data_IF_993308070407
#
_entry.id   IF_993308070407
#
_cell.length_a   1.000
_cell.length_b   1.000
_cell.length_c   1.000
_cell.angle_alpha   90.00
_cell.angle_beta   90.00
_cell.angle_gamma   90.00
#
_symmetry.space_group_name_H-M   'P 1'
#
loop_
_entity.id
_entity.type
_entity.pdbx_description
1 polymer ?
#
# COMPACT_ATOMS: atom_id res chain seq x y z
N UNK A 1 -29.34 -13.79 -1.33
CA UNK A 1 -27.95 -14.27 -1.21
C UNK A 1 -26.96 -13.36 -1.67
N UNK A 2 -26.12 -12.56 -1.25
CA UNK A 2 -25.31 -11.49 -1.94
C UNK A 2 -24.42 -12.09 -3.03
N UNK A 3 -24.52 -11.16 -3.92
CA UNK A 3 -24.21 -11.66 -5.58
C UNK A 3 -22.26 -11.32 -5.34
N UNK A 4 -21.87 -11.63 -6.22
CA UNK A 4 -20.64 -11.31 -6.59
C UNK A 4 -19.87 -9.87 -6.44
N UNK A 5 -20.58 -8.51 -6.77
CA UNK A 5 -19.79 -7.44 -6.24
C UNK A 5 -20.05 -7.04 -5.09
N UNK A 6 -21.08 -7.50 -4.11
CA UNK A 6 -21.63 -7.27 -2.83
C UNK A 6 -20.24 -7.86 -2.17
N UNK A 7 -19.71 -9.38 -2.45
CA UNK A 7 -18.44 -9.61 -1.60
C UNK A 7 -17.41 -8.99 -2.06
N UNK A 8 -17.28 -8.64 -3.65
CA UNK A 8 -16.18 -7.36 -3.78
C UNK A 8 -15.66 -6.31 -2.84
N UNK A 9 -17.13 -5.82 -3.14
CA UNK A 9 -16.88 -4.64 -1.91
C UNK A 9 -16.71 -5.24 -0.68
N UNK A 10 -17.34 -5.94 0.12
CA UNK A 10 -16.72 -6.64 1.63
C UNK A 10 -15.58 -6.65 1.54
N UNK A 11 -14.92 -7.81 0.53
CA UNK A 11 -13.38 -8.47 0.74
C UNK A 11 -12.59 -6.88 0.55
N UNK A 12 -13.11 -5.93 -0.39
CA UNK A 12 -11.97 -4.70 -0.79
C UNK A 12 -12.46 -4.22 0.52
N UNK A 13 -13.02 -3.44 1.26
CA UNK A 13 -13.41 -2.94 2.59
C UNK A 13 -12.55 -3.79 3.69
N UNK A 14 -12.07 -4.85 3.86
CA UNK A 14 -11.42 -5.41 4.63
C UNK A 14 -9.83 -4.75 4.42
N UNK A 15 -9.63 -4.36 3.56
CA UNK A 15 -8.52 -3.90 3.27
C UNK A 15 -7.99 -2.04 3.47
N UNK A 16 -9.10 -1.65 4.27
CA UNK A 16 -9.32 -0.22 4.53
C UNK A 16 -7.50 -0.06 5.45
N UNK A 17 -7.59 -0.31 6.48
CA UNK A 17 -6.71 -0.32 7.56
C UNK A 17 -5.04 -0.59 6.62
N UNK A 18 -4.71 -2.03 5.62
CA UNK A 18 -3.69 -1.83 4.43
C UNK A 18 -3.66 -0.47 3.58
N UNK A 19 -4.56 -0.13 3.20
CA UNK A 19 -4.64 1.09 2.29
C UNK A 19 -4.24 2.44 2.49
N UNK A 20 -4.65 2.83 3.95
CA UNK A 20 -4.18 3.78 4.99
C UNK A 20 -2.65 4.02 5.00
N UNK A 21 -2.11 2.39 5.43
CA UNK A 21 -0.75 2.18 5.79
C UNK A 21 0.04 2.82 4.59
N UNK A 22 -0.40 2.27 3.61
CA UNK A 22 0.26 2.56 1.95
C UNK A 22 0.56 3.95 1.28
N UNK A 23 -0.75 4.66 2.08
CA UNK A 23 -0.42 6.34 2.40
C UNK A 23 0.16 6.73 2.52
N UNK A 24 0.61 6.09 3.85
CA UNK A 24 2.07 7.14 4.91
C UNK A 24 2.77 6.76 4.70
N UNK A 25 3.51 5.24 4.24
CA UNK A 25 5.10 4.85 3.60
C UNK A 25 5.59 5.66 2.25
N UNK A 26 4.51 5.87 1.10
CA UNK A 26 4.67 6.61 0.03
C UNK A 26 5.17 8.29 0.86
N UNK A 27 5.74 8.93 0.37
CA UNK A 27 5.75 10.67 0.74
C UNK A 27 5.50 10.92 -0.68
N UNK A 28 4.20 11.40 -0.67
CA UNK A 28 3.42 12.42 -1.36
C UNK A 28 4.19 13.49 -1.56
N UNK A 29 4.63 14.41 -2.25
CA UNK A 29 5.04 15.73 -2.06
C UNK A 29 4.45 16.66 -1.07
N UNK A 30 4.77 17.06 -0.28
CA UNK A 30 4.26 17.66 0.73
C UNK A 30 4.94 18.46 1.53
N UNK A 31 4.77 20.04 1.31
CA UNK A 31 4.92 20.52 2.02
C UNK A 31 6.08 20.79 3.14
N UNK A 32 5.80 19.63 4.30
CA UNK A 32 6.55 18.72 5.06
C UNK A 32 8.12 18.68 4.74
N UNK A 33 8.42 18.85 3.26
CA UNK A 33 9.58 17.66 2.58
C UNK A 33 10.93 19.22 2.72
N UNK A 34 10.35 20.61 3.40
CA UNK A 34 11.25 21.60 3.31
C UNK A 34 11.20 21.90 4.78
N UNK A 35 10.65 21.22 5.71
CA UNK A 35 10.33 21.08 7.23
C UNK A 35 12.13 20.75 7.85
N UNK A 36 12.65 21.64 7.96
CA UNK A 36 14.10 21.21 8.90
C UNK A 36 14.21 20.12 10.36
N UNK A 37 15.07 19.67 10.38
CA UNK A 37 15.08 18.13 11.25
C UNK A 37 15.48 19.12 12.39
N UNK A 38 14.94 19.16 13.14
CA UNK A 38 15.18 19.57 14.72
C UNK A 38 15.59 18.52 15.65
N UNK A 39 14.81 16.85 15.32
CA UNK A 39 15.17 15.96 16.40
C UNK A 39 15.79 14.80 16.19
N UNK A 40 16.49 13.84 17.12
CA UNK A 40 17.14 12.74 16.66
C UNK A 40 16.49 12.03 16.28
N UNK A 41 15.03 11.64 16.91
CA UNK A 41 13.87 10.54 16.34
C UNK A 41 13.51 10.89 15.23
N UNK A 42 13.28 12.20 14.78
CA UNK A 42 12.78 12.35 13.45
C UNK A 42 14.29 11.81 12.47
N UNK A 43 14.81 12.35 12.94
CA UNK A 43 16.30 11.96 11.76
C UNK A 43 16.85 10.53 11.86
N UNK A 44 16.29 9.70 12.70
CA UNK A 44 16.43 8.07 12.67
C UNK A 44 15.36 7.81 11.60
N UNK A 45 14.09 8.33 12.25
CA UNK A 45 12.87 7.43 11.07
C UNK A 45 13.46 8.01 9.59
N UNK A 46 13.84 9.42 9.55
CA UNK A 46 13.86 9.35 8.39
C UNK A 46 14.90 8.92 7.18
N UNK A 47 16.20 8.15 8.29
CA UNK A 47 17.07 7.51 7.80
C UNK A 47 17.10 6.04 7.83
N UNK A 48 15.96 5.70 8.13
CA UNK A 48 15.29 4.17 8.08
C UNK A 48 13.85 4.18 7.23
N UNK A 49 13.55 5.39 6.91
CA UNK A 49 12.07 4.70 6.19
C UNK A 49 12.68 4.77 4.42
N UNK A 50 13.55 5.22 3.75
CA UNK A 50 13.84 4.72 2.21
C UNK A 50 14.29 2.96 2.05
N UNK A 51 14.79 2.50 3.54
CA UNK A 51 15.34 0.81 3.25
C UNK A 51 13.85 0.57 4.26
N UNK A 52 12.80 0.64 5.18
CA UNK A 52 12.36 -0.24 5.53
C UNK A 52 10.83 -0.14 4.66
N UNK A 53 10.31 1.26 4.69
CA UNK A 53 9.11 1.30 3.53
C UNK A 53 8.98 0.31 2.10
N UNK A 54 9.83 0.35 1.54
CA UNK A 54 10.02 0.00 0.02
C UNK A 54 10.09 -1.58 0.61
N UNK A 55 11.00 -2.51 1.57
CA UNK A 55 11.06 -3.69 1.90
C UNK A 55 9.55 -4.13 2.44
N UNK A 56 8.97 -3.44 3.41
CA UNK A 56 7.61 -3.69 3.32
C UNK A 56 6.71 -3.80 3.01
N UNK A 57 6.17 -2.40 1.90
CA UNK A 57 4.97 -2.97 0.86
C UNK A 57 5.86 -3.96 -0.60
N UNK A 58 6.79 -3.78 -0.60
CA UNK A 58 7.69 -5.44 -1.41
C UNK A 58 6.76 -6.58 -1.12
N UNK A 59 7.28 -6.99 0.08
CA UNK A 59 6.79 -8.35 1.21
C UNK A 59 4.99 -8.29 0.90
N UNK A 60 4.38 -6.89 1.54
CA UNK A 60 3.36 -7.24 1.28
C UNK A 60 2.59 -7.34 0.48
N UNK A 61 3.43 -7.04 -1.00
CA UNK A 61 3.07 -7.00 -2.14
C UNK A 61 2.84 -8.62 -2.91
N UNK A 62 4.35 -9.25 -2.44
CA UNK A 62 4.28 -10.50 -2.50
C UNK A 62 3.44 -11.26 -1.86
N UNK A 63 3.28 -11.42 -1.10
CA UNK A 63 2.14 -12.34 0.15
C UNK A 63 0.51 -11.82 -0.63
N UNK A 64 0.00 -10.68 -0.84
CA UNK A 64 -0.94 -10.54 -1.51
C UNK A 64 -1.16 -11.53 -3.11
N UNK A 65 0.46 -11.31 -3.81
CA UNK A 65 0.17 -11.56 -4.94
C UNK A 65 0.14 -13.66 -4.80
N UNK A 66 0.68 -14.21 -3.72
CA UNK A 66 0.56 -15.17 -3.55
C UNK A 66 -0.86 -15.69 -3.01
N UNK A 67 -1.22 -15.03 -2.24
CA UNK A 67 -2.87 -15.26 -1.41
C UNK A 67 -4.00 -15.26 -2.89
N UNK A 68 -3.23 -14.23 -3.62
CA UNK A 68 -4.35 -14.16 -4.85
C UNK A 68 -4.60 -15.43 -5.74
N UNK A 69 -3.34 -15.91 -6.09
CA UNK A 69 -2.95 -17.40 -6.63
C UNK A 69 -3.34 -18.28 -5.45
N UNK A 70 -3.56 -18.31 -4.53
CA UNK A 70 -4.44 -19.36 -3.70
C UNK A 70 -5.58 -19.56 -4.55
N UNK A 71 -6.15 -18.56 -4.12
CA UNK A 71 -7.84 -18.24 -4.34
C UNK A 71 -7.87 -18.43 -5.71
N UNK A 72 -7.27 -18.20 -6.94
CA UNK A 72 -6.98 -18.46 -8.10
C UNK A 72 -7.12 -19.97 -8.61
N UNK A 73 -6.13 -20.70 -7.91
CA UNK A 73 -6.23 -22.36 -7.79
C UNK A 73 -7.58 -22.96 -7.30
N UNK A 74 -7.81 -22.50 -6.37
CA UNK A 74 -9.07 -22.60 -5.90
C UNK A 74 -10.41 -22.31 -6.78
N UNK A 75 -10.39 -21.25 -7.32
CA UNK A 75 -11.27 -20.84 -8.31
C UNK A 75 -11.42 -21.80 -9.44
N UNK A 76 -10.61 -22.15 -9.72
CA UNK A 76 -10.16 -23.06 -11.59
C UNK A 76 -11.04 -24.58 -10.66
N UNK A 77 -10.41 -25.19 -9.60
CA UNK A 77 -10.97 -26.21 -9.00
C UNK A 77 -12.60 -26.29 -8.87
N UNK A 78 -13.12 -25.45 -8.34
CA UNK A 78 -14.71 -24.97 -8.10
C UNK A 78 -15.03 -24.76 -9.14
N UNK A 79 -14.68 -24.86 -10.66
CA UNK A 79 -15.14 -23.92 -11.93
C UNK A 79 -16.26 -25.07 -12.64
N UNK A 80 -15.19 -26.39 -12.55
CA UNK A 80 -16.25 -27.39 -13.46
C UNK A 80 -17.28 -27.88 -12.26
N UNK A 81 -17.28 -28.07 -11.08
CA UNK A 81 -18.64 -28.81 -10.20
C UNK A 81 -19.61 -27.50 -9.90
N UNK A 82 -19.10 -26.26 -9.47
CA UNK A 82 -19.84 -25.28 -10.06
C UNK A 82 -21.24 -25.06 -11.25
N UNK A 83 -20.35 -24.89 -12.33
CA UNK A 83 -21.13 -25.18 -13.35
C UNK A 83 -22.02 -25.79 -13.99
N UNK A 84 -21.63 -27.47 -13.19
CA UNK A 84 -22.29 -28.35 -13.32
C UNK A 84 -23.89 -28.33 -12.36
N UNK A 85 -23.06 -28.15 -11.48
CA UNK A 85 -24.31 -28.15 -10.28
C UNK A 85 -25.33 -27.19 -10.57
N UNK A 86 -24.85 -26.12 -11.69
CA UNK A 86 -25.46 -24.93 -11.41
C UNK A 86 -26.16 -25.39 -12.40
N UNK A 87 -26.09 -26.36 -13.93
CA UNK A 87 -27.35 -26.43 -14.73
C UNK A 87 -27.38 -28.01 -14.30
N UNK A 88 -27.24 -28.89 -13.81
CA UNK A 88 -27.67 -29.98 -13.25
C UNK A 88 -28.77 -30.62 -12.04
N UNK A 89 -28.29 -29.38 -10.81
CA UNK A 89 -29.03 -29.38 -9.68
C UNK A 89 -29.18 -28.22 -9.47
N UNK A 90 -30.15 -26.83 -10.05
CA UNK A 90 -29.75 -25.58 -9.22
C UNK A 90 -30.40 -24.96 -8.00
N UNK A 91 -31.53 -25.95 -7.45
CA UNK A 91 -32.70 -25.56 -6.05
C UNK A 91 -31.85 -26.39 -5.33
N UNK A 92 -30.55 -27.12 -5.71
CA UNK A 92 -30.26 -27.79 -4.19
C UNK A 92 -29.09 -26.86 -3.30
N UNK A 93 -28.99 -27.15 -1.64
CA UNK A 93 -28.18 -26.30 -0.99
C UNK A 93 -26.54 -26.25 -1.36
N UNK A 94 -26.20 -27.27 -1.97
CA UNK A 94 -24.77 -28.06 -2.04
C UNK A 94 -24.73 -27.26 -3.94
N UNK A 95 -25.41 -26.92 -4.57
CA UNK A 95 -25.24 -26.12 -5.59
C UNK A 95 -25.43 -24.54 -5.31
N UNK A 96 -26.13 -24.23 -4.38
CA UNK A 96 -26.03 -22.78 -3.95
C UNK A 96 -24.76 -22.07 -2.83
N UNK A 97 -24.07 -23.55 -2.53
CA UNK A 97 -22.85 -23.49 -1.66
C UNK A 97 -21.40 -23.51 -2.42
N UNK A 98 -21.74 -24.32 -3.30
CA UNK A 98 -20.84 -24.17 -3.90
C UNK A 98 -20.45 -22.81 -4.80
N UNK A 99 -21.62 -22.52 -5.59
CA UNK A 99 -21.71 -21.40 -5.98
C UNK A 99 -21.54 -20.20 -5.40
N UNK A 100 -21.81 -20.21 -4.27
CA UNK A 100 -21.41 -19.04 -3.18
C UNK A 100 -19.86 -19.04 -3.29
N UNK A 101 -18.92 -20.48 -3.11
CA UNK A 101 -17.66 -20.43 -2.31
C UNK A 101 -16.82 -20.18 -4.13
N UNK A 102 -17.54 -20.54 -5.02
CA UNK A 102 -16.68 -20.41 -6.43
C UNK A 102 -16.68 -18.32 -6.21
N UNK A 103 -17.88 -18.00 -6.15
CA UNK A 103 -18.21 -16.60 -5.85
C UNK A 103 -16.91 -15.55 -4.99
N UNK A 104 -17.09 -16.20 -3.76
CA UNK A 104 -15.89 -15.67 -2.66
C UNK A 104 -14.65 -15.62 -3.31
N UNK A 105 -14.42 -17.62 -3.89
CA UNK A 105 -12.96 -17.55 -4.26
C UNK A 105 -12.35 -16.70 -5.28
N UNK A 106 -13.14 -16.17 -6.26
CA UNK A 106 -12.99 -15.45 -7.29
C UNK A 106 -12.92 -14.01 -6.99
N UNK A 107 -14.03 -13.40 -6.05
CA UNK A 107 -14.15 -11.77 -5.46
C UNK A 107 -12.74 -11.96 -4.72
N UNK A 108 -12.26 -12.72 -3.82
CA UNK A 108 -10.58 -12.61 -3.24
C UNK A 108 -9.65 -12.82 -4.04
N UNK A 109 -9.42 -13.67 -5.40
CA UNK A 109 -8.57 -13.45 -6.03
C UNK A 109 -8.53 -12.17 -6.69
N UNK A 110 -9.25 -11.36 -7.25
CA UNK A 110 -9.63 -9.99 -8.30
C UNK A 110 -9.19 -9.04 -7.10
N UNK A 111 -9.88 -8.96 -5.76
CA UNK A 111 -8.87 -7.86 -4.87
C UNK A 111 -7.71 -8.20 -4.41
N UNK A 112 -7.24 -9.34 -4.10
CA UNK A 112 -6.41 -9.39 -3.62
C UNK A 112 -4.99 -9.19 -4.25
N UNK A 113 -5.36 -9.28 -5.60
CA UNK A 113 -4.63 -9.21 -7.11
C UNK A 113 -4.35 -7.77 -6.90
N UNK A 114 -5.39 -6.74 -7.01
CA UNK A 114 -5.58 -5.37 -7.43
C UNK A 114 -4.52 -4.82 -5.84
N UNK A 115 -5.16 -5.50 -5.13
CA UNK A 115 -4.37 -4.75 -4.18
C UNK A 115 -2.39 -5.20 -3.70
N UNK A 116 -2.03 -6.54 -4.43
CA UNK A 116 -0.82 -6.60 -4.99
C UNK A 116 -0.52 -5.92 -5.52
N UNK A 117 -0.70 -5.21 -6.49
CA UNK A 117 -1.03 -4.31 -7.78
C UNK A 117 -0.02 -2.77 -7.20
N UNK A 118 -1.50 -2.36 -6.06
CA UNK A 118 -1.17 -1.39 -5.88
C UNK A 118 0.00 -1.42 -4.47
N UNK A 119 0.49 -2.38 -3.56
CA UNK A 119 1.34 -2.69 -2.80
C UNK A 119 2.94 -2.61 -3.85
N UNK A 120 2.71 -3.48 -4.77
CA UNK A 120 3.97 -3.01 -5.80
C UNK A 120 4.31 -1.90 -6.35
N UNK A 121 3.36 -0.86 -6.80
CA UNK A 121 3.57 0.54 -7.16
C UNK A 121 3.66 0.89 -6.49
N UNK A 122 2.95 0.87 -4.63
CA UNK A 122 3.52 1.92 -3.63
C UNK A 122 5.04 1.52 -3.59
N UNK A 123 5.45 0.53 -3.55
CA UNK A 123 7.04 -0.33 -3.36
C UNK A 123 7.79 0.77 -4.68
N UNK A 124 7.56 0.74 -5.98
CA UNK A 124 8.54 1.58 -6.37
C UNK A 124 8.14 3.03 -6.16
N UNK A 125 6.77 3.78 -5.94
CA UNK A 125 6.84 5.19 -5.84
C UNK A 125 7.58 5.09 -4.13
N UNK A 126 7.67 4.23 -3.04
CA UNK A 126 8.50 4.40 -2.11
C UNK A 126 10.16 4.08 -2.35
N UNK A 127 10.62 2.96 -3.23
CA UNK A 127 12.00 3.88 -3.43
C UNK A 127 12.65 4.80 -4.21
N UNK A 128 11.69 5.54 -4.89
CA UNK A 128 11.46 6.64 -5.57
C UNK A 128 12.03 8.25 -4.67
N UNK A 129 11.00 8.06 -4.12
CA UNK A 129 10.21 9.19 -3.10
C UNK A 129 10.82 9.74 -1.52
N UNK A 130 11.14 8.17 -1.10
CA UNK A 130 12.01 8.88 0.12
C UNK A 130 13.25 9.33 0.37
N UNK A 131 14.28 8.34 -0.41
CA UNK A 131 15.47 9.46 -0.45
C UNK A 131 15.05 10.77 -0.95
N UNK A 132 14.73 11.44 -2.07
CA UNK A 132 13.97 12.43 -2.28
C UNK A 132 13.89 13.25 -1.02
N UNK A 133 12.70 12.62 0.01
CA UNK A 133 12.54 13.27 1.20
C UNK A 133 13.50 13.44 2.03
N UNK A 134 14.55 12.47 2.29
CA UNK A 134 15.18 12.65 2.61
C UNK A 134 16.57 13.74 2.25
N UNK A 135 16.53 13.84 1.47
CA UNK A 135 17.83 14.49 0.93
C UNK A 135 16.91 15.87 1.12
N UNK A 136 16.10 16.38 0.73
CA UNK A 136 14.93 17.92 0.65
C UNK A 136 15.45 18.16 1.94
N UNK A 137 14.63 16.97 3.23
CA UNK A 137 14.70 17.50 4.24
C UNK A 137 16.12 18.27 5.11
N UNK A 138 17.42 17.33 4.66
CA UNK A 138 19.47 17.56 4.96
C UNK A 138 19.20 18.83 4.40
N UNK A 139 18.90 19.04 3.16
CA UNK A 139 19.36 20.83 2.44
C UNK A 139 18.56 21.42 3.37
N UNK A 140 17.32 21.33 3.80
CA UNK A 140 16.47 22.53 4.91
C UNK A 140 17.18 22.57 5.79
N UNK A 141 17.76 21.55 6.74
CA UNK A 141 18.13 21.95 7.79
C UNK A 141 19.89 22.83 7.63
N UNK A 142 20.70 22.41 6.51
CA UNK A 142 21.81 22.67 5.85
C UNK A 142 21.18 24.22 5.63
N UNK A 143 20.43 24.67 5.32
CA UNK A 143 20.38 25.92 4.83
C UNK A 143 19.70 26.56 5.83
N UNK A 144 18.90 26.10 6.54
CA UNK A 144 18.53 27.19 8.15
C UNK A 144 19.97 27.17 8.94
N UNK A 145 20.94 26.18 9.08
CA UNK A 145 22.31 26.19 10.11
C UNK A 145 23.09 27.43 9.01
N UNK A 146 22.88 27.24 8.50
CA UNK A 146 23.57 28.50 7.33
C UNK A 146 23.09 29.72 7.46
N UNK A 147 22.14 30.02 7.54
CA UNK A 147 20.75 30.97 8.10
C UNK A 147 21.32 31.34 9.45
N UNK A 148 20.90 30.71 10.58
CA UNK A 148 21.48 31.16 11.51
C UNK A 148 23.15 31.52 11.80
N UNK A 149 24.07 30.72 11.55
CA UNK A 149 25.50 31.01 11.93
C UNK A 149 25.75 32.56 10.48
N UNK A 150 24.86 32.81 9.79
CA UNK A 150 25.06 33.78 9.29
C UNK A 150 24.13 35.44 9.88
N UNK A 151 23.32 35.00 10.52
CA UNK A 151 22.66 36.13 11.56
C UNK A 151 23.23 36.66 12.47
N UNK A 152 23.97 35.33 13.42
CA UNK A 152 24.55 35.68 14.24
C UNK A 152 26.32 36.53 14.12
N UNK A 153 26.56 36.00 12.96
CA UNK A 153 27.92 36.42 12.32
C UNK A 153 28.41 38.18 11.62
N UNK A 154 27.00 38.16 10.82
CA UNK A 154 26.79 39.64 9.95
C UNK A 154 25.71 39.92 10.14
N UNK A 155 24.61 39.59 10.91
CA UNK A 155 23.07 40.36 11.11
C UNK A 155 22.17 40.19 9.57
N UNK A 156 22.38 39.20 9.04
CA UNK A 156 21.94 39.31 7.37
C UNK A 156 21.23 37.70 7.76
N UNK A 157 20.15 37.79 7.07
CA UNK A 157 19.44 36.43 6.56
C UNK A 157 19.87 36.19 5.27
N UNK A 158 19.91 34.93 5.30
CA UNK A 158 20.37 33.94 3.61
C UNK A 158 18.55 34.01 3.20
N UNK A 159 17.74 33.43 4.16
CA UNK A 159 16.43 32.45 3.83
C UNK A 159 15.40 32.76 4.40
N UNK A 160 14.03 33.50 4.33
CA UNK A 160 13.08 33.39 5.39
C UNK A 160 12.35 31.86 4.71
N UNK A 161 12.67 30.85 6.15
CA UNK A 161 11.52 29.78 5.81
C UNK A 161 10.17 29.79 6.68
#
# INVERSE_FOLDING_TARGET
>A
MPGFFSKLGSTWDQYYSLRSKYAELIPIPNPSYFKPIHDLQDFTNLIVRPIHSPIWLGVNALLLFLKSFIYLMATLLLTVPALLLAIFAPNTDISSSTCSAFKTCAAHTVVDATMGIIAACAAVASIVFNPIYLLTRFISTVVEHLNEVTESCCGLTIARF
#
